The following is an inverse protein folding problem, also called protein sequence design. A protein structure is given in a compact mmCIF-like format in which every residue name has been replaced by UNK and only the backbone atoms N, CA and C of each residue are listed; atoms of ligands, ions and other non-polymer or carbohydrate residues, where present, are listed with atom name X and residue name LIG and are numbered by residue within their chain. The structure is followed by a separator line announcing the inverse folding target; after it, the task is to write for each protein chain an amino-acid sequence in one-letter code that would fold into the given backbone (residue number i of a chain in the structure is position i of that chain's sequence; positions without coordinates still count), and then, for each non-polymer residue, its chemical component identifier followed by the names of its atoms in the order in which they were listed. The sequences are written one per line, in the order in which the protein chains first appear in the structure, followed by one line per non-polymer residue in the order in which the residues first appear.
data_IF_107108471070
#
_entry.id   IF_107108471070
#
_cell.length_a   1.000
_cell.length_b   1.000
_cell.length_c   1.000
_cell.angle_alpha   90.00
_cell.angle_beta   90.00
_cell.angle_gamma   90.00
#
_symmetry.space_group_name_H-M   'P 1'
#
loop_
_entity.id
_entity.type
_entity.pdbx_description
1 polymer ?
#
# COMPACT_ATOMS: atom_id res chain seq x y z
N UNK A 1 11.71 -13.71 -4.01
CA UNK A 1 10.62 -12.74 -4.16
C UNK A 1 9.82 -12.52 -3.11
N UNK A 2 9.04 -13.52 -2.49
CA UNK A 2 7.87 -13.66 -1.54
C UNK A 2 7.75 -12.07 -0.33
N UNK A 3 8.83 -12.06 0.08
CA UNK A 3 9.25 -10.42 1.21
C UNK A 3 8.79 -9.04 0.22
N UNK A 4 8.92 -8.83 -0.70
CA UNK A 4 8.82 -7.62 -1.48
C UNK A 4 7.62 -7.21 -1.21
N UNK A 5 6.73 -8.22 -1.40
CA UNK A 5 4.93 -7.43 -1.22
C UNK A 5 4.49 -7.43 0.13
N UNK A 6 5.52 -8.55 1.00
CA UNK A 6 4.85 -8.38 2.76
C UNK A 6 5.79 -6.82 2.97
N UNK A 7 7.12 -6.15 2.41
CA UNK A 7 7.50 -4.82 2.82
C UNK A 7 6.49 -4.08 1.95
N UNK A 8 6.30 -4.31 0.97
CA UNK A 8 5.20 -3.10 0.26
C UNK A 8 4.02 -2.58 0.98
N UNK A 9 3.39 -3.79 1.82
CA UNK A 9 1.89 -3.67 2.11
C UNK A 9 2.21 -3.70 4.16
N UNK A 10 3.56 -3.62 4.00
CA UNK A 10 4.21 -2.72 5.58
C UNK A 10 4.24 -1.34 5.74
N UNK A 11 4.96 -1.12 4.51
CA UNK A 11 5.20 0.20 4.39
C UNK A 11 3.88 1.02 4.05
N UNK A 12 3.31 0.78 3.33
CA UNK A 12 1.33 1.16 2.63
C UNK A 12 0.75 1.05 4.10
N UNK A 13 0.65 0.22 4.63
CA UNK A 13 -0.11 0.65 6.10
C UNK A 13 0.43 1.22 7.38
N UNK A 14 2.02 1.36 7.06
CA UNK A 14 2.52 2.23 7.95
C UNK A 14 2.47 3.71 7.25
N UNK A 15 2.55 4.36 6.44
CA UNK A 15 2.16 5.35 5.89
C UNK A 15 0.44 5.93 5.68
N UNK A 16 -0.25 5.06 5.55
CA UNK A 16 -1.73 5.26 5.76
C UNK A 16 -2.20 5.37 7.33
N UNK A 17 -1.19 4.49 8.17
CA UNK A 17 -1.51 4.79 9.40
C UNK A 17 -1.23 6.22 9.94
N UNK A 18 0.13 6.70 9.73
CA UNK A 18 1.20 7.78 9.82
C UNK A 18 0.08 8.63 9.35
N UNK A 19 -0.84 9.11 8.27
CA UNK A 19 -1.64 9.87 7.40
C UNK A 19 -2.98 10.03 8.31
N UNK A 20 -3.04 8.67 9.28
CA UNK A 20 -4.52 8.97 9.84
C UNK A 20 -4.07 9.77 11.01
N UNK A 21 -2.82 9.28 11.93
CA UNK A 21 -2.87 10.12 12.73
C UNK A 21 -2.52 11.60 12.44
N UNK A 22 -2.20 12.10 11.56
CA UNK A 22 -1.94 13.47 11.04
C UNK A 22 -3.37 14.46 10.80
N UNK A 23 -4.05 13.20 10.03
CA UNK A 23 -5.76 14.07 10.14
C UNK A 23 -6.57 13.96 11.64
N UNK A 24 -6.33 13.03 12.42
CA UNK A 24 -6.66 13.51 14.07
C UNK A 24 -6.16 14.33 14.98
N UNK A 25 -4.70 14.61 14.52
CA UNK A 25 -4.12 16.40 15.00
C UNK A 25 -4.46 17.38 14.24
N UNK A 26 -4.86 17.15 12.77
CA UNK A 26 -5.53 18.01 12.42
C UNK A 26 -3.97 18.93 11.89
N UNK A 27 -3.33 17.77 11.73
CA UNK A 27 -2.27 19.18 10.72
C UNK A 27 -1.99 19.31 9.63
N UNK A 28 -2.12 20.16 8.90
CA UNK A 28 -1.96 20.60 7.82
C UNK A 28 -1.25 19.65 7.08
N UNK A 29 -1.51 19.69 5.51
CA UNK A 29 -0.90 18.32 4.75
C UNK A 29 -1.61 16.87 5.17
N UNK A 30 -2.37 16.75 6.21
CA UNK A 30 -2.94 15.87 6.00
C UNK A 30 -4.10 15.03 4.65
N UNK A 31 -4.02 15.74 4.49
CA UNK A 31 -5.39 15.52 3.09
C UNK A 31 -4.24 14.88 2.14
N UNK A 32 -3.06 15.72 1.73
CA UNK A 32 -2.18 15.17 0.83
C UNK A 32 -1.36 14.04 1.55
N UNK A 33 -1.00 13.51 2.55
CA UNK A 33 -0.75 12.19 3.26
C UNK A 33 -1.52 11.38 3.04
N UNK A 34 -2.60 11.56 3.56
CA UNK A 34 -3.77 10.25 2.92
C UNK A 34 -3.65 9.97 1.33
N UNK A 35 -4.10 10.97 0.70
CA UNK A 35 -4.02 10.84 -0.80
C UNK A 35 -2.76 9.77 -1.60
N UNK A 36 -1.69 10.34 -1.08
CA UNK A 36 -0.02 9.58 -1.38
C UNK A 36 -0.25 8.25 -0.85
N UNK A 37 -1.01 8.15 0.44
CA UNK A 37 -1.45 6.68 1.09
C UNK A 37 -2.09 5.67 0.18
N UNK A 38 -2.89 6.13 -0.52
CA UNK A 38 -4.23 5.70 -1.37
C UNK A 38 -3.63 5.22 -2.70
N UNK A 39 -2.84 6.58 -3.30
CA UNK A 39 -1.89 6.38 -4.86
C UNK A 39 -1.40 5.24 -4.23
N UNK A 40 0.18 5.13 -2.61
CA UNK A 40 0.36 3.92 -2.84
C UNK A 40 -0.04 2.64 -2.41
N UNK A 41 -1.07 3.07 -2.03
CA UNK A 41 -2.15 1.04 -1.73
C UNK A 41 -2.71 1.41 -3.68
N UNK A 42 -3.20 1.68 -4.28
CA UNK A 42 -3.49 1.83 -5.41
C UNK A 42 -2.30 1.19 -6.26
N UNK A 43 -1.24 1.62 -6.62
CA UNK A 43 -0.28 1.89 -7.85
C UNK A 43 0.55 0.73 -7.34
N UNK A 44 0.80 0.66 -6.03
CA UNK A 44 2.11 0.02 -5.26
C UNK A 44 1.81 -1.48 -4.93
N UNK A 45 0.83 -1.57 -4.10
CA UNK A 45 0.56 -2.82 -3.54
C UNK A 45 -0.51 -3.53 -4.55
N UNK A 46 -1.82 -2.74 -5.01
CA UNK A 46 -2.71 -3.20 -5.82
C UNK A 46 -2.17 -4.24 -7.21
N UNK A 47 -1.27 -3.85 -7.95
CA UNK A 47 -0.33 -4.29 -9.20
C UNK A 47 0.61 -5.74 -9.00
N UNK A 48 1.39 -5.52 -7.58
CA UNK A 48 1.84 -6.24 -7.50
C UNK A 48 1.46 -7.98 -6.47
N UNK A 49 0.19 -7.46 -6.16
CA UNK A 49 -0.67 -8.37 -5.66
C UNK A 49 -1.66 -8.81 -6.70
N UNK A 50 -1.59 -8.56 -7.89
CA UNK A 50 -2.14 -9.59 -9.06
C UNK A 50 -1.37 -9.97 -10.03
N UNK A 51 -0.16 -9.57 -9.90
CA UNK A 51 1.06 -9.95 -10.43
C UNK A 51 1.27 -11.22 -9.55
N UNK A 52 1.17 -11.37 -8.53
CA UNK A 52 1.32 -12.50 -7.95
C UNK A 52 0.37 -13.64 -8.04
N UNK A 53 -0.97 -13.13 -7.61
CA UNK A 53 -2.38 -14.40 -8.03
C UNK A 53 -2.54 -14.75 -9.51
N UNK A 54 -2.06 -14.32 -10.67
CA UNK A 54 -2.18 -14.29 -11.82
C UNK A 54 -0.68 -15.19 -12.34
N UNK A 55 0.44 -15.13 -11.26
CA UNK A 55 1.35 -15.93 -11.20
C UNK A 55 1.56 -17.33 -10.61
N UNK A 56 0.22 -17.16 -9.65
CA UNK A 56 0.27 -18.33 -8.84
C UNK A 56 -0.78 -19.53 -9.62
N UNK A 57 -1.48 -19.08 -9.96
CA UNK A 57 -2.38 -19.54 -10.81
C UNK A 57 -2.14 -20.12 -11.65
N UNK A 58 -1.30 -19.52 -13.05
CA UNK A 58 -0.40 -19.78 -13.79
C UNK A 58 0.47 -20.66 -13.63
N UNK A 59 1.26 -21.32 -12.16
CA UNK A 59 2.05 -22.21 -11.67
C UNK A 59 0.79 -23.44 -11.68
N UNK A 60 -0.36 -23.41 -11.33
CA UNK A 60 -1.09 -24.38 -10.69
C UNK A 60 -1.75 -24.99 -12.01
N UNK A 61 -1.65 -25.07 -13.09
CA UNK A 61 -2.13 -25.72 -14.23
C UNK A 61 -1.30 -26.08 -14.85
#
# INVERSE_FOLDING_TARGET
MKKSVYVLGFLALFTLSTASLFKIMHWPYAGILIFVGFLLLNFGFLPTLFYKLYKKDAIKN
#
